data_IF_887191349291
#
_entry.id   IF_887191349291
#
_cell.length_a   1.000
_cell.length_b   1.000
_cell.length_c   1.000
_cell.angle_alpha   90.00
_cell.angle_beta   90.00
_cell.angle_gamma   90.00
#
_symmetry.space_group_name_H-M   'P 1'
#
loop_
_entity.id
_entity.type
_entity.pdbx_description
1 polymer ?
#
# COMPACT_ATOMS: atom_id res chain seq x y z
N UNK A 1 17.34 37.23 20.16
CA UNK A 1 16.74 36.94 21.25
C UNK A 1 15.32 35.74 20.73
N UNK A 2 15.70 34.62 21.62
CA UNK A 2 14.99 32.91 21.37
C UNK A 2 13.31 33.19 20.55
N UNK A 3 12.49 32.72 19.88
CA UNK A 3 12.23 31.20 20.60
C UNK A 3 11.86 30.26 19.69
N UNK A 4 12.21 28.76 19.20
CA UNK A 4 12.00 28.09 18.29
C UNK A 4 10.78 27.71 19.45
N UNK A 5 10.03 26.95 18.34
CA UNK A 5 8.52 26.17 18.79
C UNK A 5 8.79 24.78 18.12
N UNK A 6 9.63 23.83 19.02
CA UNK A 6 10.03 22.52 18.71
C UNK A 6 8.59 21.30 18.89
N UNK A 7 7.51 21.40 17.96
CA UNK A 7 6.16 20.72 18.51
C UNK A 7 6.30 19.26 18.21
N UNK A 8 6.87 18.59 19.50
CA UNK A 8 7.06 16.83 19.75
C UNK A 8 6.03 16.44 18.76
N UNK A 9 6.72 15.15 17.81
CA UNK A 9 6.89 13.90 17.72
C UNK A 9 5.67 13.33 18.91
N UNK A 10 4.42 12.94 18.33
CA UNK A 10 3.82 12.52 19.12
C UNK A 10 4.55 10.89 19.07
N UNK A 11 5.47 10.05 20.33
CA UNK A 11 6.09 9.12 21.04
C UNK A 11 4.66 8.15 20.21
N UNK A 12 4.80 7.18 19.12
CA UNK A 12 4.00 6.10 18.92
C UNK A 12 3.81 5.22 20.26
N UNK A 13 2.83 4.45 20.66
CA UNK A 13 2.32 3.56 21.88
C UNK A 13 3.35 2.46 21.69
N UNK A 14 4.62 1.99 22.16
CA UNK A 14 5.34 0.75 22.18
C UNK A 14 4.44 -0.22 22.11
N UNK A 15 4.63 -1.01 21.26
CA UNK A 15 3.50 -2.32 20.71
C UNK A 15 4.33 -3.36 22.08
N UNK A 16 3.94 -3.46 23.63
CA UNK A 16 4.36 -3.76 24.60
C UNK A 16 4.05 -5.91 23.72
N UNK A 17 5.12 -6.36 23.61
CA UNK A 17 4.85 -7.78 23.26
C UNK A 17 4.15 -8.28 24.69
N UNK A 18 3.43 -8.88 24.08
CA UNK A 18 2.24 -9.79 25.17
C UNK A 18 3.00 -11.08 25.18
N UNK A 19 2.96 -11.83 26.29
CA UNK A 19 3.75 -13.33 26.79
C UNK A 19 3.41 -14.35 25.63
N UNK A 20 3.90 -14.90 25.09
CA UNK A 20 3.62 -15.66 23.89
C UNK A 20 2.88 -16.53 24.68
N UNK A 21 1.38 -16.83 24.74
CA UNK A 21 0.72 -18.44 24.81
C UNK A 21 0.83 -19.09 23.87
N UNK A 22 2.26 -19.88 24.31
CA UNK A 22 2.21 -21.31 22.92
C UNK A 22 0.79 -21.87 22.93
N UNK A 23 0.37 -21.51 21.76
CA UNK A 23 -0.49 -22.55 21.15
C UNK A 23 -0.20 -23.83 20.54
N UNK A 24 -1.19 -25.07 20.67
CA UNK A 24 0.30 -25.90 20.64
C UNK A 24 -0.40 -25.96 18.75
N UNK A 25 1.53 -26.39 18.42
CA UNK A 25 1.71 -26.51 16.86
C UNK A 25 2.04 -25.10 16.39
N UNK A 26 2.42 -24.03 17.68
CA UNK A 26 2.93 -22.91 16.71
C UNK A 26 4.44 -22.94 16.69
N UNK A 27 5.46 -24.07 17.03
CA UNK A 27 6.59 -24.15 17.61
C UNK A 27 7.13 -22.94 17.73
N UNK A 28 6.32 -22.21 18.99
CA UNK A 28 7.43 -21.03 19.40
C UNK A 28 6.74 -19.70 18.87
N UNK A 29 6.11 -19.74 17.72
CA UNK A 29 5.54 -18.57 16.67
C UNK A 29 4.25 -17.68 16.94
N UNK A 30 3.98 -16.73 17.37
CA UNK A 30 2.98 -15.92 17.46
C UNK A 30 2.18 -16.59 16.29
N UNK A 31 0.65 -17.08 16.66
CA UNK A 31 -0.31 -17.45 15.60
C UNK A 31 -0.54 -16.40 14.53
N UNK A 32 -0.41 -15.66 14.52
CA UNK A 32 -0.39 -14.01 13.53
C UNK A 32 0.70 -14.93 12.76
N UNK A 33 2.02 -14.62 13.01
CA UNK A 33 3.48 -15.48 12.47
C UNK A 33 2.86 -17.19 11.70
N UNK A 34 2.31 -17.42 12.57
CA UNK A 34 1.81 -18.88 11.66
C UNK A 34 0.92 -18.75 10.80
N UNK A 35 -0.26 -17.66 10.48
CA UNK A 35 -0.87 -17.65 9.61
C UNK A 35 -0.36 -16.69 8.29
N UNK A 36 0.68 -15.47 8.83
CA UNK A 36 1.21 -15.05 7.43
C UNK A 36 2.31 -16.28 6.71
N UNK A 37 2.50 -17.01 7.16
CA UNK A 37 3.45 -18.34 6.56
C UNK A 37 2.21 -19.07 5.59
N UNK A 38 1.44 -19.12 5.73
CA UNK A 38 0.39 -20.01 5.73
C UNK A 38 -0.38 -19.26 4.67
N UNK A 39 -0.49 -18.09 4.14
CA UNK A 39 -0.97 -17.10 3.43
C UNK A 39 -1.24 -17.49 2.16
N UNK A 40 -2.48 -17.43 1.01
CA UNK A 40 -2.34 -17.92 -0.16
C UNK A 40 -1.17 -17.18 -1.20
N UNK A 41 -0.42 -18.16 -1.63
CA UNK A 41 0.30 -17.86 -2.90
C UNK A 41 -0.32 -16.19 -3.99
N UNK A 42 -1.33 -16.65 -3.89
CA UNK A 42 -1.71 -14.93 -4.93
C UNK A 42 -2.48 -14.37 -3.51
N UNK A 43 -2.14 -13.09 -4.01
CA UNK A 43 -3.70 -11.98 -3.36
C UNK A 43 -4.76 -12.23 -3.58
N UNK A 44 -5.91 -11.81 -2.81
CA UNK A 44 -7.14 -12.07 -3.49
C UNK A 44 -7.35 -10.36 -3.96
N UNK A 45 -8.71 -10.18 -4.94
CA UNK A 45 -8.81 -9.16 -5.28
C UNK A 45 -9.53 -7.64 -4.83
N UNK A 46 -9.76 -8.36 -3.01
CA UNK A 46 -10.64 -7.18 -2.10
C UNK A 46 -9.51 -6.52 -1.36
N UNK A 47 -8.14 -7.50 -1.57
CA UNK A 47 -7.00 -6.66 -0.94
C UNK A 47 -6.20 -5.60 -1.60
N UNK A 48 -5.72 -4.63 -1.26
CA UNK A 48 -4.95 -3.26 -1.63
C UNK A 48 -4.10 -2.60 -0.91
N UNK A 49 -2.86 -2.86 -1.19
CA UNK A 49 -1.95 -2.54 -0.61
C UNK A 49 -2.02 -1.38 -0.26
N UNK A 50 -1.19 -1.19 1.42
CA UNK A 50 -0.89 1.16 1.86
C UNK A 50 0.07 1.20 0.83
N UNK A 51 0.04 2.55 0.11
CA UNK A 51 0.89 3.00 -1.01
C UNK A 51 0.72 4.49 -0.99
N UNK A 52 1.41 5.53 -1.80
CA UNK A 52 1.41 6.83 -1.46
C UNK A 52 0.47 7.19 -3.44
N UNK A 53 -0.43 7.58 -2.96
CA UNK A 53 -1.25 8.17 -4.67
C UNK A 53 -0.49 8.04 -5.30
N UNK A 54 -1.03 7.51 -6.86
CA UNK A 54 -0.42 7.40 -8.15
C UNK A 54 -0.17 8.54 -8.61
N UNK A 55 0.70 8.65 -9.30
CA UNK A 55 0.65 10.30 -9.86
C UNK A 55 0.00 10.33 -11.15
N UNK A 56 -0.91 11.68 -11.27
CA UNK A 56 -1.70 11.94 -11.75
C UNK A 56 -1.31 12.26 -13.36
N UNK A 57 -1.87 12.36 -14.65
CA UNK A 57 -1.66 12.45 -15.46
C UNK A 57 -1.28 13.88 -15.98
N UNK A 58 -0.09 13.92 -16.63
CA UNK A 58 0.16 15.19 -16.81
C UNK A 58 0.80 15.34 -18.38
N UNK A 59 -0.20 15.47 -19.03
CA UNK A 59 -0.13 15.85 -20.82
C UNK A 59 0.77 17.13 -21.12
N UNK A 60 1.57 17.25 -22.28
CA UNK A 60 2.29 18.33 -22.44
C UNK A 60 2.47 18.31 -23.74
N UNK A 61 2.51 19.19 -24.41
CA UNK A 61 2.98 19.26 -25.87
C UNK A 61 4.41 19.51 -26.12
N UNK A 62 4.93 19.60 -26.91
CA UNK A 62 6.63 19.61 -27.50
C UNK A 62 7.23 21.23 -27.15
N UNK A 63 5.58 21.75 -26.73
CA UNK A 63 5.73 23.46 -27.47
C UNK A 63 5.71 23.63 -25.50
N UNK A 64 5.49 22.58 -24.81
CA UNK A 64 5.52 22.72 -23.43
C UNK A 64 3.87 23.19 -22.84
N UNK A 65 3.12 23.12 -23.58
CA UNK A 65 1.85 23.45 -23.37
C UNK A 65 1.36 22.18 -22.38
N UNK A 66 0.61 22.65 -21.78
CA UNK A 66 -0.42 21.54 -20.80
C UNK A 66 -1.50 21.52 -21.23
N UNK A 67 -1.75 19.85 -21.11
CA UNK A 67 -3.74 19.55 -21.28
C UNK A 67 -3.91 19.12 -19.90
N UNK A 68 -5.67 19.01 -19.82
CA UNK A 68 -6.21 18.42 -19.16
C UNK A 68 -6.34 16.55 -18.72
N UNK A 69 -6.27 16.54 -20.06
CA UNK A 69 -6.68 15.09 -21.00
C UNK A 69 -5.84 15.12 -22.37
N UNK A 70 -5.30 14.04 -22.28
CA UNK A 70 -4.55 13.03 -24.02
C UNK A 70 -5.75 13.47 -24.88
N UNK A 71 -7.01 13.70 -24.92
CA UNK A 71 -7.91 14.11 -25.84
C UNK A 71 -8.09 15.31 -25.97
N UNK A 72 -7.58 16.47 -24.97
CA UNK A 72 -7.39 17.38 -25.43
C UNK A 72 -6.12 17.71 -26.40
N UNK A 73 -4.94 17.49 -25.38
CA UNK A 73 -3.53 17.30 -26.67
C UNK A 73 -3.92 16.69 -28.07
N UNK A 74 -4.47 15.56 -28.03
CA UNK A 74 -4.26 15.30 -29.41
C UNK A 74 -5.38 16.37 -30.46
N UNK A 75 -6.53 16.44 -30.12
CA UNK A 75 -7.05 18.23 -30.18
C UNK A 75 -6.47 18.97 -30.81
N UNK A 76 -5.39 19.43 -29.97
CA UNK A 76 -4.78 20.80 -30.05
C UNK A 76 -3.25 20.57 -31.13
N UNK A 77 -2.79 19.36 -30.81
CA UNK A 77 -1.10 19.18 -31.33
C UNK A 77 -1.40 18.08 -32.19
N UNK A 78 -2.35 17.85 -32.90
CA UNK A 78 -2.51 16.25 -33.36
C UNK A 78 -2.05 15.09 -32.71
N UNK A 79 -1.79 13.57 -33.25
CA UNK A 79 -1.75 12.41 -32.61
C UNK A 79 -0.09 12.66 -32.32
N UNK A 80 0.92 13.07 -32.76
CA UNK A 80 2.14 12.57 -32.05
C UNK A 80 3.15 13.83 -31.42
N UNK A 81 2.47 14.76 -31.39
CA UNK A 81 3.17 15.94 -30.92
C UNK A 81 3.14 16.35 -29.08
N UNK A 82 2.35 15.48 -28.73
CA UNK A 82 2.37 15.02 -27.23
C UNK A 82 2.73 14.04 -26.57
N UNK A 83 3.43 14.23 -25.05
CA UNK A 83 3.07 13.26 -24.34
C UNK A 83 2.77 13.22 -22.71
N UNK A 84 2.65 12.29 -22.20
CA UNK A 84 2.51 12.16 -20.81
C UNK A 84 3.84 12.67 -19.97
N UNK A 85 3.89 13.48 -19.52
CA UNK A 85 5.55 14.10 -18.29
C UNK A 85 5.28 13.29 -17.37
N UNK A 86 4.48 12.36 -16.64
CA UNK A 86 4.74 11.67 -15.69
C UNK A 86 4.13 10.18 -15.84
N UNK A 87 4.54 9.93 -17.24
CA UNK A 87 4.77 8.18 -17.92
C UNK A 87 5.67 7.10 -17.18
N UNK A 88 6.87 7.77 -16.50
CA UNK A 88 7.91 7.05 -16.12
C UNK A 88 7.70 6.86 -14.37
N UNK A 89 7.02 7.97 -13.88
CA UNK A 89 6.44 8.00 -12.94
C UNK A 89 5.45 6.68 -12.18
N UNK A 90 4.49 7.00 -12.96
CA UNK A 90 3.37 6.39 -13.33
C UNK A 90 4.09 4.50 -13.36
N UNK A 91 4.76 4.31 -14.00
CA UNK A 91 5.19 3.14 -14.62
C UNK A 91 6.29 2.66 -13.17
N UNK A 92 6.90 3.76 -12.35
CA UNK A 92 7.47 3.09 -11.18
C UNK A 92 6.50 2.89 -10.30
N UNK A 93 5.30 3.90 -10.08
CA UNK A 93 4.58 3.78 -9.08
C UNK A 93 3.43 1.89 -9.23
N UNK A 94 3.40 1.52 -10.70
CA UNK A 94 2.52 0.39 -10.98
C UNK A 94 3.76 -0.55 -10.59
N UNK A 95 4.88 -0.40 -10.75
CA UNK A 95 5.81 -1.62 -10.51
C UNK A 95 6.08 -1.79 -8.91
N UNK A 96 5.90 -0.60 -8.30
CA UNK A 96 6.38 -0.87 -6.52
C UNK A 96 4.51 -1.27 -6.13
N UNK A 97 3.63 -0.64 -6.29
CA UNK A 97 2.57 -1.39 -5.83
C UNK A 97 2.38 -2.80 -6.08
N UNK A 98 2.76 -3.19 -7.26
CA UNK A 98 2.93 -5.02 -7.54
C UNK A 98 3.62 -5.65 -6.67
N UNK A 99 5.14 -4.80 -5.97
CA UNK A 99 5.69 -5.64 -4.80
C UNK A 99 4.76 -5.54 -4.12
N UNK A 100 4.63 -3.95 -3.62
CA UNK A 100 3.70 -3.99 -2.41
C UNK A 100 2.83 -4.85 -2.03
N UNK A 101 2.02 -5.20 -3.53
CA UNK A 101 1.16 -6.03 -3.01
C UNK A 101 1.18 -7.32 -2.42
N UNK A 102 2.74 -8.00 -3.13
CA UNK A 102 3.05 -9.09 -2.96
C UNK A 102 3.67 -9.25 -0.88
N UNK A 103 4.29 -8.30 -1.03
CA UNK A 103 4.92 -7.93 0.50
C UNK A 103 3.72 -8.16 1.40
N UNK A 104 2.66 -6.82 0.95
CA UNK A 104 1.81 -6.46 2.08
C UNK A 104 0.42 -7.76 2.65
N UNK A 105 0.19 -8.56 1.32
CA UNK A 105 -0.51 -9.57 1.35
C UNK A 105 -0.89 -10.44 2.48
N UNK A 106 -0.05 -11.50 2.83
CA UNK A 106 0.51 -12.69 3.93
C UNK A 106 -0.07 -11.40 5.36
N UNK A 107 0.41 -10.76 5.60
CA UNK A 107 -0.15 -9.74 6.84
C UNK A 107 -1.08 -9.42 7.36
N UNK A 108 -2.21 -8.97 6.11
CA UNK A 108 -3.39 -9.05 5.88
C UNK A 108 -4.42 -10.13 5.86
N UNK A 109 -3.62 -10.97 5.30
CA UNK A 109 -4.46 -12.03 5.73
C UNK A 109 -4.52 -12.53 6.39
N UNK A 110 -3.10 -12.80 7.36
CA UNK A 110 -3.02 -13.24 8.78
C UNK A 110 -4.16 -12.46 9.76
N UNK A 111 -3.90 -11.30 9.35
CA UNK A 111 -4.92 -10.25 10.35
C UNK A 111 -6.59 -10.67 10.45
N UNK A 112 -6.73 -10.95 9.15
CA UNK A 112 -8.04 -11.38 8.70
C UNK A 112 -8.69 -12.69 9.82
N UNK A 113 -7.36 -13.83 9.19
CA UNK A 113 -7.68 -15.29 9.99
C UNK A 113 -7.69 -15.02 11.76
N UNK A 114 -6.65 -14.23 12.52
CA UNK A 114 -7.08 -14.06 14.15
C UNK A 114 -8.45 -13.36 13.91
N UNK A 115 -8.97 -12.33 13.64
CA UNK A 115 -10.48 -11.92 13.74
C UNK A 115 -11.20 -12.65 13.49
N UNK A 116 -10.85 -13.51 12.78
CA UNK A 116 -12.22 -15.02 12.17
C UNK A 116 -12.10 -15.50 12.93
N UNK A 117 -11.06 -16.15 13.77
CA UNK A 117 -10.52 -17.23 15.08
C UNK A 117 -11.31 -16.32 16.21
N UNK A 118 -11.05 -14.97 16.38
CA UNK A 118 -11.77 -14.44 17.75
C UNK A 118 -13.29 -14.11 18.19
N UNK A 119 -13.68 -14.28 16.16
CA UNK A 119 -15.19 -14.31 16.62
C UNK A 119 -16.41 -14.94 16.35
N UNK A 120 -15.30 -16.20 15.72
CA UNK A 120 -15.68 -17.93 16.01
C UNK A 120 -15.76 -18.39 17.32
N UNK A 121 -14.96 -18.07 18.35
CA UNK A 121 -14.80 -18.40 19.86
C UNK A 121 -15.71 -17.97 20.72
N UNK A 122 -16.60 -16.37 20.23
CA UNK A 122 -17.42 -15.95 20.69
C UNK A 122 -18.49 -16.15 20.78
N UNK A 123 -18.92 -17.18 19.83
CA UNK A 123 -20.65 -17.62 19.84
C UNK A 123 -21.25 -18.64 20.15
N UNK A 124 -20.76 -18.85 21.75
CA UNK A 124 -21.20 -19.72 22.66
C UNK A 124 -22.04 -19.15 23.89
#
# INVERSE_FOLDING_TARGET
MNTARSDKIAKAPAFRAAPHGDFPGTNGMSLLAYFMAHAPAVPQSWFAPVMPEKPADAWEGENGAKYASARDAEIAEGFDNYFNANREAQQDWDREYLKQWYLQWPLAWAELMVVALARGLGHD
#
